data_IF_648895758673
#
_entry.id   IF_648895758673
#
_cell.length_a   1.000
_cell.length_b   1.000
_cell.length_c   1.000
_cell.angle_alpha   90.00
_cell.angle_beta   90.00
_cell.angle_gamma   90.00
#
_symmetry.space_group_name_H-M   'P 1'
#
loop_
_entity.id
_entity.type
_entity.pdbx_description
1 polymer ?
#
# COMPACT_ATOMS: atom_id res chain seq x y z
N UNK A 1 -2.21 -14.63 23.00
CA UNK A 1 -2.86 -13.31 22.71
C UNK A 1 -3.71 -13.35 21.83
N UNK A 2 -4.95 -13.66 22.77
CA UNK A 2 -6.00 -13.58 22.08
C UNK A 2 -7.04 -12.40 21.34
N UNK A 3 -7.14 -12.27 20.45
CA UNK A 3 -7.71 -11.49 19.42
C UNK A 3 -9.15 -11.14 20.00
N UNK A 4 -9.74 -10.13 20.73
CA UNK A 4 -11.00 -10.12 20.69
C UNK A 4 -12.27 -9.63 19.91
N UNK A 5 -13.61 -10.41 19.12
CA UNK A 5 -13.97 -10.46 18.07
C UNK A 5 -15.15 -9.63 17.88
N UNK A 6 -15.14 -8.19 18.49
CA UNK A 6 -16.02 -7.35 18.11
C UNK A 6 -15.64 -5.67 18.06
N UNK A 7 -14.62 -5.16 17.88
CA UNK A 7 -14.01 -4.10 17.01
C UNK A 7 -13.41 -4.43 15.57
N UNK A 8 -14.43 -3.69 14.93
CA UNK A 8 -13.66 -3.49 13.56
C UNK A 8 -12.25 -3.09 13.22
N UNK A 9 -11.30 -4.10 12.87
CA UNK A 9 -9.95 -3.74 12.51
C UNK A 9 -9.98 -2.03 12.70
N UNK A 10 -9.19 -1.20 13.08
CA UNK A 10 -9.13 -0.10 12.57
C UNK A 10 -8.65 0.36 11.06
N UNK A 11 -7.46 -0.84 10.64
CA UNK A 11 -7.28 -0.59 9.26
C UNK A 11 -7.60 -2.15 8.38
N UNK A 12 -8.36 -1.84 7.45
CA UNK A 12 -8.74 -3.45 6.65
C UNK A 12 -7.76 -3.43 5.15
N UNK A 13 -6.78 -3.86 5.53
CA UNK A 13 -6.15 -4.15 4.22
C UNK A 13 -6.33 -5.04 2.97
N UNK A 14 -6.46 -4.34 1.79
CA UNK A 14 -6.65 -5.54 0.85
C UNK A 14 -5.40 -6.05 -0.16
N UNK A 15 -5.22 -7.06 -0.31
CA UNK A 15 -3.60 -7.62 -1.20
C UNK A 15 -4.06 -7.50 -2.54
N UNK A 16 -2.69 -7.33 -3.00
CA UNK A 16 -2.59 -7.03 -4.89
C UNK A 16 -2.34 -8.38 -5.55
N UNK A 17 -2.87 -8.72 -6.93
CA UNK A 17 -1.82 -9.87 -7.61
C UNK A 17 -1.31 -8.73 -8.65
N UNK A 18 0.23 -8.23 -8.25
CA UNK A 18 1.12 -7.48 -8.62
C UNK A 18 1.96 -8.27 -10.12
N UNK A 19 1.36 -9.70 -10.05
CA UNK A 19 1.91 -10.88 -11.00
C UNK A 19 1.22 -10.36 -11.99
N UNK A 20 -0.09 -10.59 -12.18
CA UNK A 20 -0.89 -10.18 -12.93
C UNK A 20 -0.91 -8.71 -13.19
N UNK A 21 -0.22 -7.17 -12.51
CA UNK A 21 -0.01 -5.95 -12.51
C UNK A 21 -2.06 -5.75 -12.66
N UNK A 22 -2.48 -6.30 -11.62
CA UNK A 22 -3.69 -5.95 -11.27
C UNK A 22 -4.03 -6.06 -9.99
N UNK A 23 -4.62 -4.44 -9.31
CA UNK A 23 -5.11 -4.37 -8.10
C UNK A 23 -6.44 -3.06 -7.85
N UNK A 24 -7.45 -4.21 -7.87
CA UNK A 24 -8.76 -3.25 -7.48
C UNK A 24 -8.86 -1.97 -6.44
N UNK A 25 -7.91 -1.96 -5.49
CA UNK A 25 -7.70 -0.92 -4.29
C UNK A 25 -7.15 0.09 -5.27
N UNK A 26 -6.18 0.17 -5.96
CA UNK A 26 -5.70 1.41 -6.18
C UNK A 26 -6.34 1.37 -8.01
N UNK A 27 -6.91 0.86 -8.65
CA UNK A 27 -7.33 0.84 -10.01
C UNK A 27 -8.83 1.40 -9.54
N UNK A 28 -9.30 0.97 -8.28
CA UNK A 28 -11.11 1.27 -8.39
C UNK A 28 -10.78 3.19 -7.73
N UNK A 29 -9.79 3.54 -7.21
CA UNK A 29 -10.02 4.44 -6.37
C UNK A 29 -8.90 5.82 -6.61
N UNK A 30 -9.28 7.12 -6.25
CA UNK A 30 -8.20 8.04 -6.81
C UNK A 30 -7.56 8.82 -5.59
N UNK A 31 -7.40 7.93 -4.22
CA UNK A 31 -6.62 8.02 -3.42
C UNK A 31 -6.70 6.77 -2.67
N UNK A 32 -5.52 6.51 -2.19
CA UNK A 32 -5.18 4.99 -1.63
C UNK A 32 -4.10 5.23 -0.75
N UNK A 33 -4.01 4.74 0.15
CA UNK A 33 -3.18 4.71 1.25
C UNK A 33 -2.39 3.18 1.20
N UNK A 34 -0.79 3.21 0.84
CA UNK A 34 0.01 1.58 0.54
C UNK A 34 1.07 1.65 2.07
N UNK A 35 0.80 0.41 2.48
CA UNK A 35 1.32 0.11 3.63
C UNK A 35 2.87 -0.84 3.26
N UNK A 36 3.71 -0.52 3.60
CA UNK A 36 4.46 -1.19 3.07
C UNK A 36 5.38 -1.96 3.91
N UNK A 37 5.29 -3.24 4.43
CA UNK A 37 5.92 -4.24 5.14
C UNK A 37 6.95 -5.06 4.66
N UNK A 38 8.49 -4.62 5.67
CA UNK A 38 9.97 -4.82 4.96
C UNK A 38 9.49 -6.60 5.90
N UNK A 39 9.81 -7.62 5.50
CA UNK A 39 9.99 -8.86 6.41
C UNK A 39 11.25 -8.78 7.14
N UNK A 40 12.79 -8.96 6.42
CA UNK A 40 13.90 -8.87 6.89
C UNK A 40 14.38 -7.91 7.88
N UNK A 41 15.67 -8.24 8.33
CA UNK A 41 16.10 -7.84 9.74
C UNK A 41 16.94 -6.69 9.75
N UNK A 42 16.97 -6.11 8.32
CA UNK A 42 17.97 -5.00 7.54
C UNK A 42 17.25 -3.81 6.90
N UNK A 43 17.63 -3.34 6.52
CA UNK A 43 16.98 -1.56 5.89
C UNK A 43 17.08 -2.05 4.36
N UNK A 44 15.70 -2.24 3.65
CA UNK A 44 16.00 -2.40 2.12
C UNK A 44 15.66 -0.85 1.70
N UNK A 45 16.90 -0.10 0.77
CA UNK A 45 16.78 0.82 0.48
C UNK A 45 16.72 0.99 -1.32
N UNK A 46 16.95 -0.30 -1.82
CA UNK A 46 16.80 0.16 -3.44
C UNK A 46 15.77 -0.57 -3.87
N UNK A 47 14.63 -0.99 -3.32
CA UNK A 47 13.64 -1.81 -3.79
C UNK A 47 12.29 -0.91 -4.38
N UNK A 48 12.31 -1.00 -5.71
CA UNK A 48 11.05 0.05 -6.03
C UNK A 48 9.86 -0.18 -6.04
N UNK A 49 9.06 0.26 -5.33
CA UNK A 49 7.57 -0.16 -5.35
C UNK A 49 6.85 0.23 -6.09
N UNK A 50 5.98 -1.05 -7.08
CA UNK A 50 5.12 -0.38 -8.12
C UNK A 50 3.87 -1.13 -7.78
N UNK A 51 2.73 -0.13 -8.26
CA UNK A 51 1.35 0.01 -7.99
C UNK A 51 0.67 -0.01 -9.21
N UNK A 52 -0.06 -1.16 -9.78
CA UNK A 52 -1.02 -0.77 -10.91
C UNK A 52 -2.35 0.41 -10.61
N UNK A 53 -2.09 1.35 -11.89
CA UNK A 53 -2.92 2.65 -11.98
C UNK A 53 -3.91 2.57 -13.03
N UNK A 54 -4.98 2.83 -13.11
CA UNK A 54 -5.66 2.94 -14.37
C UNK A 54 -5.25 3.89 -15.16
N UNK A 55 -5.37 5.18 -14.54
CA UNK A 55 -5.44 6.55 -15.63
C UNK A 55 -4.70 7.76 -15.07
N UNK A 56 -3.78 8.47 -14.23
CA UNK A 56 -3.37 9.61 -13.91
C UNK A 56 -1.93 9.56 -13.25
N UNK A 57 -1.24 10.86 -13.39
CA UNK A 57 -0.19 10.93 -12.66
C UNK A 57 -0.80 11.32 -11.11
N UNK A 58 -0.28 10.12 -10.10
CA UNK A 58 -0.40 10.63 -8.66
C UNK A 58 0.75 11.14 -8.21
N UNK A 59 0.28 11.90 -7.51
CA UNK A 59 1.18 12.95 -6.55
C UNK A 59 1.62 12.14 -5.39
N UNK A 60 2.40 11.23 -4.64
CA UNK A 60 3.15 10.29 -4.35
C UNK A 60 3.79 11.25 -2.87
N UNK A 61 3.42 10.98 -1.38
CA UNK A 61 3.31 11.48 -0.24
C UNK A 61 4.02 10.29 0.73
N UNK A 62 5.30 10.73 1.20
CA UNK A 62 5.61 9.94 2.34
C UNK A 62 4.75 9.90 3.41
N UNK A 63 5.39 9.55 4.55
CA UNK A 63 4.54 8.91 5.64
C UNK A 63 4.62 9.93 6.43
N UNK A 64 5.36 10.71 6.28
CA UNK A 64 5.66 12.40 6.98
C UNK A 64 5.16 13.19 6.06
N UNK A 65 4.21 12.73 5.05
CA UNK A 65 3.58 13.88 4.11
C UNK A 65 4.38 15.08 3.57
N UNK A 66 5.73 14.35 2.91
CA UNK A 66 6.82 15.04 2.13
C UNK A 66 6.36 14.07 0.50
N UNK A 67 6.18 15.25 -0.14
CA UNK A 67 6.23 14.98 -1.46
C UNK A 67 8.05 14.19 -2.25
N UNK A 68 7.18 13.01 -2.88
CA UNK A 68 7.99 11.80 -3.51
C UNK A 68 7.92 11.88 -4.44
N UNK A 69 6.89 12.12 -6.21
CA UNK A 69 6.82 11.79 -7.13
C UNK A 69 5.76 12.84 -7.54
#
# INVERSE_FOLDING_TARGET
MQRSTAEPPLLQYSRCSFNESSCAASEASDKFIVTVYNPVGWVVAAAPIRVPVVNAQYAVYGPDGKFVV
#
